data_IF_598706981227
#
_entry.id   IF_598706981227
#
_cell.length_a   1.000
_cell.length_b   1.000
_cell.length_c   1.000
_cell.angle_alpha   90.00
_cell.angle_beta   90.00
_cell.angle_gamma   90.00
#
_symmetry.space_group_name_H-M   'P 1'
#
loop_
_entity.id
_entity.type
_entity.pdbx_description
1 polymer ?
#
# COMPACT_ATOMS: atom_id res chain seq x y z
N UNK A 1 -10.33 7.52 -17.34
CA UNK A 1 -9.51 8.51 -16.41
C UNK A 1 -8.24 7.80 -15.21
N UNK A 2 -7.55 7.49 -15.28
CA UNK A 2 -6.53 7.57 -14.29
C UNK A 2 -6.36 7.67 -13.42
N UNK A 3 -7.22 7.85 -12.03
CA UNK A 3 -7.14 8.03 -11.23
C UNK A 3 -5.55 7.83 -10.39
N UNK A 4 -4.73 8.82 -10.36
CA UNK A 4 -3.82 8.65 -9.67
C UNK A 4 -3.87 9.49 -8.41
N UNK A 5 -4.66 8.10 -7.85
CA UNK A 5 -4.69 8.20 -6.33
C UNK A 5 -2.69 8.29 -6.05
N UNK A 6 -2.37 9.06 -5.98
CA UNK A 6 -0.66 9.49 -5.46
C UNK A 6 -0.99 8.67 -3.83
N UNK A 7 -0.81 7.75 -3.50
CA UNK A 7 -1.04 7.30 -2.53
C UNK A 7 0.83 7.98 -2.19
N UNK A 8 0.54 8.86 -0.78
CA UNK A 8 2.01 9.44 -0.18
C UNK A 8 2.72 8.36 0.23
N UNK A 9 3.51 7.51 -1.10
CA UNK A 9 4.67 6.76 -0.22
C UNK A 9 5.97 7.72 0.35
N UNK A 10 5.72 8.61 0.27
CA UNK A 10 6.80 9.50 0.62
C UNK A 10 7.01 9.61 1.67
N UNK A 11 5.94 9.60 2.48
CA UNK A 11 6.09 9.56 4.39
C UNK A 11 6.31 8.00 5.00
N UNK A 12 7.09 7.62 5.21
CA UNK A 12 7.06 5.90 5.50
C UNK A 12 6.72 5.70 6.78
N UNK A 13 6.35 6.88 7.53
CA UNK A 13 5.68 6.80 9.42
C UNK A 13 4.25 6.98 8.67
N UNK A 14 3.99 7.05 7.33
CA UNK A 14 2.10 6.95 7.53
C UNK A 14 1.43 6.14 6.63
N UNK A 15 0.81 5.91 7.51
CA UNK A 15 -0.31 4.70 6.30
C UNK A 15 -0.46 5.17 5.18
N UNK A 16 -0.28 4.59 4.06
CA UNK A 16 -0.72 5.08 2.66
C UNK A 16 -1.97 4.80 2.56
N UNK A 17 -2.86 3.59 3.32
CA UNK A 17 -4.54 3.68 2.83
C UNK A 17 -5.01 4.98 3.55
N UNK A 18 -4.89 4.46 5.15
CA UNK A 18 -5.77 5.42 6.32
C UNK A 18 -5.80 7.03 6.55
N UNK A 19 -3.79 7.28 6.18
CA UNK A 19 -3.09 8.55 6.37
C UNK A 19 -3.11 8.52 8.12
N UNK A 20 -2.90 7.24 8.98
CA UNK A 20 -2.43 7.19 10.40
C UNK A 20 -1.22 7.28 10.52
N UNK A 21 -0.63 7.92 11.85
CA UNK A 21 0.62 7.77 11.57
C UNK A 21 1.27 6.17 12.83
N UNK A 22 2.39 6.07 11.87
CA UNK A 22 2.42 4.65 11.97
C UNK A 22 3.45 4.66 13.07
N UNK A 23 3.86 3.74 14.41
CA UNK A 23 4.56 3.75 15.55
C UNK A 23 6.19 3.55 14.61
N UNK A 24 6.40 3.17 13.90
CA UNK A 24 7.39 2.63 12.76
C UNK A 24 7.35 2.31 11.45
N UNK A 25 8.14 2.79 10.23
CA UNK A 25 8.06 2.30 9.19
C UNK A 25 8.67 1.11 8.98
N UNK A 26 7.62 0.02 7.78
CA UNK A 26 7.94 -1.36 7.70
C UNK A 26 7.56 -1.81 8.94
N UNK A 27 7.37 -1.78 10.24
CA UNK A 27 7.10 -3.02 11.09
C UNK A 27 5.94 -2.36 11.62
N UNK A 28 5.43 -0.83 11.50
CA UNK A 28 4.22 -0.66 12.42
C UNK A 28 3.44 -0.58 11.09
N UNK A 29 4.21 -0.55 9.85
CA UNK A 29 3.32 -0.75 8.80
C UNK A 29 2.53 -2.18 8.93
N UNK A 30 3.09 -3.36 8.99
CA UNK A 30 2.92 -4.55 9.13
C UNK A 30 1.83 -4.45 10.21
N UNK A 31 2.14 -3.98 11.74
CA UNK A 31 1.13 -4.09 12.71
C UNK A 31 -0.09 -3.49 12.55
N UNK A 32 -0.13 -2.38 11.67
CA UNK A 32 -1.21 -1.06 11.64
C UNK A 32 -2.38 -2.18 10.78
N UNK A 33 -1.45 -2.76 9.63
CA UNK A 33 -2.54 -3.82 8.57
C UNK A 33 -2.98 -4.57 9.44
N UNK A 34 -2.72 -5.70 10.32
CA UNK A 34 -2.84 -6.85 11.08
C UNK A 34 -3.94 -6.32 11.69
N UNK A 35 -3.97 -5.52 12.82
CA UNK A 35 -5.28 -4.35 13.35
C UNK A 35 -6.57 -3.80 12.47
N UNK A 36 -6.06 -3.58 11.13
CA UNK A 36 -6.98 -2.98 10.48
C UNK A 36 -7.59 -3.52 9.60
N UNK A 37 -8.22 -3.86 9.47
CA UNK A 37 -8.75 -4.66 8.06
C UNK A 37 -9.11 -4.00 6.53
N UNK A 38 -9.56 -2.72 7.16
CA UNK A 38 -9.78 -1.75 5.79
C UNK A 38 -8.87 -1.30 5.13
N UNK A 39 -7.65 -1.63 5.88
CA UNK A 39 -6.25 -1.47 5.30
C UNK A 39 -5.40 -2.29 5.02
N UNK A 40 -5.84 -3.78 5.67
CA UNK A 40 -5.56 -5.01 4.89
C UNK A 40 -5.79 -5.62 3.77
N UNK A 41 -7.30 -5.43 3.36
CA UNK A 41 -8.05 -5.28 2.33
C UNK A 41 -7.49 -4.39 1.23
N UNK A 42 -6.68 -3.59 1.13
CA UNK A 42 -6.47 -2.22 0.87
C UNK A 42 -5.00 -2.81 0.05
N UNK A 43 -4.45 -3.26 1.60
CA UNK A 43 -3.13 -3.19 0.65
C UNK A 43 -2.47 -4.73 -0.28
N UNK A 44 -3.69 -5.74 0.04
CA UNK A 44 -3.76 -7.02 -0.74
C UNK A 44 -4.18 -6.65 -2.02
N UNK A 45 -5.10 -5.95 -2.31
CA UNK A 45 -5.83 -5.14 -3.34
C UNK A 45 -4.32 -4.54 -4.47
N UNK A 46 -3.74 -3.62 -3.14
CA UNK A 46 -2.49 -3.25 -3.84
C UNK A 46 -1.16 -3.99 -4.39
N UNK A 47 -1.72 -5.11 -4.09
CA UNK A 47 -0.20 -5.97 -4.20
C UNK A 47 -0.67 -6.65 -5.33
N UNK A 48 -1.46 -6.90 -5.24
CA UNK A 48 -2.38 -8.04 -6.60
C UNK A 48 -2.62 -6.83 -7.85
N UNK A 49 -2.61 -5.46 -8.04
CA UNK A 49 -2.74 -4.62 -8.90
C UNK A 49 -0.82 -4.68 -9.06
N UNK A 50 0.13 -4.68 -8.50
CA UNK A 50 1.42 -3.90 -8.77
C UNK A 50 2.03 -5.61 -8.95
N UNK A 51 1.59 -6.85 -8.69
CA UNK A 51 2.08 -7.98 -9.32
C UNK A 51 1.53 -8.09 -10.69
N UNK A 52 0.28 -7.48 -10.88
CA UNK A 52 -0.24 -7.37 -12.24
C UNK A 52 0.32 -6.73 -13.15
N UNK A 53 1.30 -5.62 -12.49
CA UNK A 53 1.72 -4.25 -13.46
C UNK A 53 2.99 -4.89 -13.80
N UNK A 54 3.46 -5.68 -12.51
CA UNK A 54 4.86 -6.50 -12.94
C UNK A 54 5.05 -7.39 -13.71
N UNK A 55 3.77 -7.83 -14.29
CA UNK A 55 4.01 -9.42 -14.57
C UNK A 55 3.77 -8.99 -15.99
N UNK A 56 3.00 -7.81 -16.37
CA UNK A 56 2.27 -7.20 -17.65
C UNK A 56 3.09 -6.85 -18.68
N UNK A 57 4.77 -6.28 -18.57
CA UNK A 57 5.09 -5.77 -19.19
C UNK A 57 6.93 -5.89 -19.42
N UNK A 58 7.42 -7.34 -18.98
CA UNK A 58 8.52 -7.87 -19.31
C UNK A 58 8.27 -9.14 -20.22
N UNK A 59 7.61 -7.87 -21.70
CA UNK A 59 7.89 -8.91 -22.94
C UNK A 59 8.86 -7.63 -23.66
N UNK A 60 9.81 -8.53 -23.69
CA UNK A 60 11.28 -7.62 -24.11
C UNK A 60 12.47 -8.52 -24.45
#
# INVERSE_FOLDING_TARGET
MATNTSTNWSDPVICPFCGDELASPGAGFVDHIDDSADCEEGFEHWRANIAGDLAGEWTG
#
